data_IF_375461351466
#
_entry.id   IF_375461351466
#
_cell.length_a   1.000
_cell.length_b   1.000
_cell.length_c   1.000
_cell.angle_alpha   90.00
_cell.angle_beta   90.00
_cell.angle_gamma   90.00
#
_symmetry.space_group_name_H-M   'P 1'
#
loop_
_entity.id
_entity.type
_entity.pdbx_description
1 polymer ?
#
# COMPACT_ATOMS: atom_id res chain seq x y z
N UNK A 1 6.91 -0.45 -7.60
CA UNK A 1 5.30 -0.40 -8.72
C UNK A 1 4.15 0.32 -8.09
N UNK A 2 3.53 -0.26 -7.00
CA UNK A 2 2.24 0.92 -6.18
C UNK A 2 2.31 2.01 -6.04
N UNK A 3 3.06 2.72 -5.80
CA UNK A 3 3.55 4.08 -5.72
C UNK A 3 3.44 4.90 -6.84
N UNK A 4 4.20 4.21 -7.66
CA UNK A 4 4.37 4.95 -9.41
C UNK A 4 3.00 4.56 -9.74
N UNK A 5 2.27 3.56 -9.75
CA UNK A 5 0.96 3.22 -10.81
C UNK A 5 -0.08 4.48 -10.10
N UNK A 6 -0.05 4.63 -8.72
CA UNK A 6 -0.93 5.98 -7.97
C UNK A 6 -0.45 7.07 -8.07
N UNK A 7 0.88 7.44 -8.31
CA UNK A 7 1.22 8.34 -9.00
C UNK A 7 0.79 8.95 -10.42
N UNK A 8 0.80 8.23 -11.28
CA UNK A 8 0.79 8.48 -12.58
C UNK A 8 -0.58 8.42 -12.82
N UNK A 9 -1.54 7.71 -12.06
CA UNK A 9 -3.09 7.88 -11.97
C UNK A 9 -3.02 9.38 -12.40
N UNK A 10 -3.05 10.36 -11.85
CA UNK A 10 -3.13 11.83 -11.50
C UNK A 10 -3.41 12.29 -13.05
N UNK A 11 -2.70 11.80 -13.92
CA UNK A 11 -2.87 12.12 -15.37
C UNK A 11 -3.38 11.50 -16.84
N UNK A 12 -3.86 10.05 -15.72
CA UNK A 12 -4.38 9.19 -16.61
C UNK A 12 -5.67 9.69 -17.51
N UNK A 13 -6.02 9.54 -18.90
CA UNK A 13 -6.95 10.05 -19.74
C UNK A 13 -8.24 9.45 -19.59
N UNK A 14 -9.29 10.53 -19.12
CA UNK A 14 -10.69 9.86 -18.37
C UNK A 14 -10.83 8.74 -20.07
N UNK A 15 -10.83 8.92 -20.95
CA UNK A 15 -11.60 8.17 -22.14
C UNK A 15 -11.43 6.68 -22.04
N UNK A 16 -9.83 6.05 -22.34
CA UNK A 16 -9.81 5.15 -22.38
C UNK A 16 -10.01 4.13 -20.63
N UNK A 17 -10.03 5.00 -19.32
CA UNK A 17 -10.60 4.88 -17.88
C UNK A 17 -12.29 4.16 -18.61
N UNK A 18 -13.22 5.36 -19.00
CA UNK A 18 -14.28 5.19 -19.00
C UNK A 18 -14.48 3.99 -20.08
N UNK A 19 -13.95 3.75 -21.05
CA UNK A 19 -14.16 2.09 -21.57
C UNK A 19 -13.31 1.31 -21.07
N UNK A 20 -12.40 1.54 -19.79
CA UNK A 20 -12.15 0.11 -19.17
C UNK A 20 -14.01 -0.36 -18.11
N UNK A 21 -14.29 1.02 -17.45
CA UNK A 21 -15.60 0.59 -16.97
C UNK A 21 -16.40 -0.27 -17.66
N UNK A 22 -16.68 0.47 -19.41
CA UNK A 22 -17.91 -0.37 -19.79
C UNK A 22 -17.78 -2.16 -20.34
N UNK A 23 -15.97 -2.05 -20.27
CA UNK A 23 -15.28 -3.37 -21.10
C UNK A 23 -14.81 -4.48 -19.57
N UNK A 24 -15.48 -3.88 -18.53
CA UNK A 24 -15.15 -4.96 -17.19
C UNK A 24 -14.71 -6.32 -16.86
N UNK A 25 -16.06 -6.62 -17.63
CA UNK A 25 -15.96 -8.39 -17.77
C UNK A 25 -14.71 -8.73 -18.28
N UNK A 26 -14.29 -8.04 -19.56
CA UNK A 26 -13.46 -8.65 -20.64
C UNK A 26 -12.07 -8.34 -20.02
N UNK A 27 -11.91 -6.88 -19.59
CA UNK A 27 -10.60 -7.19 -18.48
C UNK A 27 -10.46 -7.87 -17.34
N UNK A 28 -11.53 -8.23 -16.98
CA UNK A 28 -11.14 -9.53 -16.04
C UNK A 28 -10.59 -10.78 -16.35
N UNK A 29 -11.25 -10.66 -17.38
CA UNK A 29 -10.67 -12.26 -18.43
C UNK A 29 -9.33 -12.38 -18.62
N UNK A 30 -9.22 -10.91 -19.00
CA UNK A 30 -7.39 -10.90 -19.49
C UNK A 30 -6.78 -10.53 -18.38
N UNK A 31 -7.23 -10.16 -17.15
CA UNK A 31 -6.30 -10.08 -15.94
C UNK A 31 -6.54 -11.68 -15.19
N UNK A 32 -7.25 -12.86 -15.39
CA UNK A 32 -7.24 -13.57 -14.85
C UNK A 32 -6.49 -14.76 -15.90
N UNK A 33 -6.09 -14.71 -17.18
CA UNK A 33 -5.13 -15.05 -17.71
C UNK A 33 -4.27 -14.55 -17.31
N UNK A 34 -3.72 -13.25 -17.04
CA UNK A 34 -2.01 -12.67 -16.97
C UNK A 34 -1.58 -13.10 -15.63
N UNK A 35 -2.69 -12.75 -14.85
CA UNK A 35 -2.46 -13.07 -12.57
C UNK A 35 -3.02 -14.18 -12.62
N UNK A 36 -3.77 -14.75 -13.40
CA UNK A 36 -4.30 -16.15 -12.60
C UNK A 36 -5.56 -15.61 -11.77
N UNK A 37 -6.45 -16.59 -11.30
CA UNK A 37 -7.73 -16.53 -10.72
C UNK A 37 -7.54 -16.60 -8.94
N UNK A 38 -8.04 -15.42 -8.36
CA UNK A 38 -8.21 -15.61 -7.06
C UNK A 38 -9.05 -16.66 -6.52
N UNK A 39 -8.36 -17.23 -5.25
CA UNK A 39 -9.47 -17.89 -4.48
C UNK A 39 -10.47 -17.38 -3.49
N UNK A 40 -11.18 -17.66 -3.86
CA UNK A 40 -12.55 -17.00 -2.89
C UNK A 40 -12.60 -17.57 -1.12
N UNK A 41 -11.89 -16.44 -0.37
CA UNK A 41 -12.17 -17.62 1.64
C UNK A 41 -11.18 -18.07 1.69
N UNK A 42 -10.08 -18.08 0.95
CA UNK A 42 -9.69 -19.27 1.35
C UNK A 42 -8.24 -18.20 2.02
N UNK A 43 -7.80 -18.33 3.29
CA UNK A 43 -6.74 -18.16 4.28
C UNK A 43 -5.84 -19.18 4.71
N UNK A 44 -5.37 -19.67 3.04
CA UNK A 44 -4.25 -20.78 2.93
C UNK A 44 -3.17 -20.76 3.11
N UNK A 45 -2.48 -20.32 3.84
CA UNK A 45 -0.40 -20.60 4.15
C UNK A 45 0.02 -21.69 3.20
N UNK A 46 -0.80 -22.00 2.15
CA UNK A 46 0.32 -22.44 1.26
C UNK A 46 1.74 -21.98 1.01
N UNK A 47 2.64 -22.35 1.53
CA UNK A 47 4.07 -22.49 1.71
C UNK A 47 4.25 -22.50 -0.42
N UNK A 48 4.22 -21.59 -1.14
CA UNK A 48 4.55 -22.12 -2.47
C UNK A 48 6.22 -21.84 -2.46
N UNK A 49 6.52 -23.48 -1.82
CA UNK A 49 7.99 -24.09 -2.28
C UNK A 49 8.51 -23.59 -3.44
N UNK A 50 9.22 -22.47 -3.49
CA UNK A 50 9.80 -21.82 -4.69
C UNK A 50 10.28 -23.14 -4.90
N UNK A 51 9.69 -23.33 -6.73
CA UNK A 51 10.24 -24.41 -7.18
C UNK A 51 11.28 -24.00 -8.14
N UNK A 52 12.41 -24.18 -7.64
CA UNK A 52 13.70 -23.33 -8.06
C UNK A 52 13.93 -24.33 -9.41
N UNK A 53 13.91 -23.42 -10.77
CA UNK A 53 13.91 -23.68 -12.05
C UNK A 53 12.24 -23.55 -12.26
N UNK A 54 11.87 -22.61 -12.55
CA UNK A 54 10.92 -21.58 -12.96
C UNK A 54 11.01 -20.45 -13.70
N UNK A 55 11.62 -20.27 -14.75
CA UNK A 55 11.92 -18.79 -14.81
C UNK A 55 10.82 -17.84 -15.08
N UNK A 56 9.97 -17.73 -13.65
CA UNK A 56 8.50 -17.13 -13.93
C UNK A 56 8.61 -15.15 -14.27
N UNK A 57 10.26 -14.95 -14.46
CA UNK A 57 9.91 -13.54 -14.36
C UNK A 57 10.11 -14.24 -16.73
N UNK A 58 10.80 -14.76 -17.22
CA UNK A 58 10.51 -15.07 -18.21
C UNK A 58 9.13 -14.71 -18.90
N UNK A 59 8.69 -15.55 -18.32
CA UNK A 59 7.04 -16.22 -18.86
C UNK A 59 6.19 -15.13 -18.13
N UNK A 60 5.93 -14.77 -16.99
CA UNK A 60 5.87 -13.32 -16.67
C UNK A 60 5.79 -11.65 -17.78
N UNK A 61 7.02 -11.79 -18.51
CA UNK A 61 7.16 -10.95 -19.38
C UNK A 61 6.92 -10.99 -20.56
N UNK A 62 6.64 -12.38 -21.17
CA UNK A 62 6.10 -12.41 -22.36
C UNK A 62 4.27 -12.90 -22.36
N UNK A 63 3.41 -13.04 -21.14
CA UNK A 63 2.27 -12.90 -20.89
C UNK A 63 1.93 -11.67 -20.81
N UNK A 64 2.83 -10.56 -19.96
CA UNK A 64 2.75 -9.17 -19.86
C UNK A 64 2.34 -8.50 -21.40
N UNK A 65 3.51 -8.53 -22.18
CA UNK A 65 3.84 -8.18 -23.41
C UNK A 65 2.49 -8.77 -24.49
N UNK A 66 2.00 -9.58 -24.19
CA UNK A 66 0.82 -10.31 -25.13
C UNK A 66 -0.62 -9.87 -24.35
N UNK A 67 -0.99 -9.58 -23.14
CA UNK A 67 -1.94 -9.19 -22.26
C UNK A 67 -1.91 -7.17 -22.55
N UNK A 68 -0.55 -6.89 -22.60
CA UNK A 68 -0.49 -5.37 -22.88
C UNK A 68 -1.05 -5.01 -23.90
N UNK A 69 -0.93 -5.96 -25.20
CA UNK A 69 -1.13 -5.20 -26.56
C UNK A 69 -3.07 -5.28 -26.80
N UNK A 70 -3.65 -6.99 -25.86
CA UNK A 70 -4.82 -6.89 -25.89
C UNK A 70 -5.99 -6.09 -25.00
N UNK A 71 -5.11 -5.21 -23.95
CA UNK A 71 -5.81 -4.37 -22.92
C UNK A 71 -5.75 -3.09 -24.30
N UNK A 72 -4.45 -3.04 -24.74
CA UNK A 72 -4.48 -1.20 -25.14
C UNK A 72 -5.60 -1.49 -26.29
N UNK A 73 -5.62 -2.41 -27.13
CA UNK A 73 -6.79 -2.40 -28.20
C UNK A 73 -8.26 -2.66 -27.41
N UNK A 74 -8.20 -2.96 -26.14
CA UNK A 74 -9.78 -2.98 -25.72
C UNK A 74 -10.06 -1.71 -24.74
N UNK A 75 -9.07 -0.77 -24.69
CA UNK A 75 -9.26 0.54 -24.01
C UNK A 75 -9.30 1.66 -24.92
N UNK A 76 -8.56 1.21 -26.15
CA UNK A 76 -7.89 2.36 -27.23
C UNK A 76 -6.94 3.13 -26.52
N UNK A 77 -5.56 2.96 -25.93
CA UNK A 77 -4.55 2.96 -25.22
C UNK A 77 -3.38 2.40 -24.87
N UNK A 78 -2.16 2.62 -25.79
CA UNK A 78 -0.96 2.05 -25.75
C UNK A 78 -0.17 2.41 -24.18
N UNK A 79 -0.78 3.66 -23.59
CA UNK A 79 -0.09 4.00 -22.76
C UNK A 79 0.17 3.31 -21.06
N UNK A 80 1.82 2.39 -20.70
CA UNK A 80 1.78 1.24 -19.87
C UNK A 80 1.30 1.89 -18.99
N UNK A 81 0.95 3.20 -18.51
CA UNK A 81 0.61 3.62 -16.68
C UNK A 81 -0.87 3.49 -16.47
N UNK A 82 -1.84 2.94 -17.70
CA UNK A 82 -3.21 2.87 -17.93
C UNK A 82 -3.18 1.44 -17.52
N UNK A 83 -2.20 0.44 -18.60
CA UNK A 83 -2.28 -0.69 -18.00
C UNK A 83 -2.20 -1.30 -16.88
N UNK A 84 -0.97 -0.62 -16.15
CA UNK A 84 -0.86 -0.98 -14.85
C UNK A 84 -1.58 -0.69 -14.05
N UNK A 85 -2.21 0.88 -14.32
CA UNK A 85 -3.35 1.13 -13.24
C UNK A 85 -4.34 0.43 -13.33
N UNK A 86 -4.98 -0.25 -14.31
CA UNK A 86 -5.57 -1.20 -14.40
C UNK A 86 -5.81 -2.78 -13.57
N UNK A 87 -4.30 -2.88 -13.72
CA UNK A 87 -3.49 -4.43 -13.22
C UNK A 87 -3.57 -4.18 -12.14
N UNK A 88 -3.56 -2.85 -10.88
CA UNK A 88 -3.53 -2.88 -9.92
C UNK A 88 -4.99 -2.74 -9.09
N UNK A 89 -5.45 -1.97 -9.75
CA UNK A 89 -7.13 -2.44 -9.47
C UNK A 89 -7.76 -3.36 -9.88
N UNK A 90 -6.96 -4.92 -10.53
CA UNK A 90 -7.69 -6.25 -10.71
C UNK A 90 -6.38 -7.09 -9.52
N UNK A 91 -5.21 -6.90 -8.92
CA UNK A 91 -4.55 -7.40 -8.02
C UNK A 91 -4.93 -6.49 -6.48
N UNK A 92 -5.20 -5.69 -6.46
CA UNK A 92 -6.29 -5.17 -5.19
C UNK A 92 -7.59 -6.14 -4.34
N UNK A 93 -8.66 -6.08 -6.21
CA UNK A 93 -9.76 -6.93 -5.77
C UNK A 93 -9.19 -8.42 -5.67
N UNK A 94 -8.37 -9.12 -6.22
CA UNK A 94 -7.86 -10.68 -5.79
C UNK A 94 -7.58 -10.31 -4.47
N UNK A 95 -6.65 -9.74 -3.61
CA UNK A 95 -6.40 -9.63 -2.21
C UNK A 95 -7.81 -9.75 -1.52
N UNK A 96 -8.60 -8.80 -1.61
CA UNK A 96 -9.89 -9.07 -0.88
C UNK A 96 -10.99 -10.13 -1.18
N UNK A 97 -11.08 -10.72 -2.49
CA UNK A 97 -11.30 -11.80 -2.38
C UNK A 97 -11.05 -12.97 -1.88
N UNK A 98 -9.54 -13.32 -1.40
CA UNK A 98 -9.07 -14.04 -1.28
C UNK A 98 -9.85 -14.30 0.97
N UNK A 99 -9.94 -12.74 1.15
CA UNK A 99 -10.23 -12.31 2.54
C UNK A 99 -12.00 -12.30 2.57
N UNK A 100 -12.73 -12.59 1.54
CA UNK A 100 -13.85 -12.20 1.38
C UNK A 100 -14.63 -13.07 0.51
N UNK A 101 -15.80 -13.41 1.17
CA UNK A 101 -16.70 -14.39 0.56
C UNK A 101 -18.31 -14.19 0.03
N UNK A 102 -18.19 -12.83 0.84
CA UNK A 102 -19.34 -11.89 0.22
C UNK A 102 -19.97 -11.48 -1.30
N UNK A 103 -18.64 -11.25 -1.81
CA UNK A 103 -18.95 -10.82 -3.52
C UNK A 103 -18.02 -12.08 -4.41
N UNK A 104 -18.43 -12.59 -5.91
CA UNK A 104 -17.82 -13.30 -6.11
C UNK A 104 -16.29 -12.43 -6.81
N UNK A 105 -14.97 -13.11 -7.18
CA UNK A 105 -14.25 -12.14 -7.39
C UNK A 105 -14.32 -11.23 -8.55
N UNK A 106 -15.03 -11.87 -9.67
CA UNK A 106 -15.31 -10.76 -10.79
C UNK A 106 -16.03 -9.40 -10.24
N UNK A 107 -17.04 -10.06 -9.65
CA UNK A 107 -18.11 -8.68 -8.78
C UNK A 107 -17.29 -7.58 -8.13
N UNK A 108 -16.59 -8.09 -7.05
CA UNK A 108 -15.52 -7.43 -6.35
C UNK A 108 -14.41 -6.53 -7.32
N UNK A 109 -13.66 -7.40 -8.53
CA UNK A 109 -12.59 -6.03 -9.45
C UNK A 109 -13.67 -5.76 -9.85
N UNK A 110 -14.94 -5.58 -10.12
CA UNK A 110 -15.55 -4.31 -11.15
C UNK A 110 -16.20 -2.92 -9.90
N UNK A 111 -16.23 -3.75 -8.60
CA UNK A 111 -16.35 -2.45 -7.55
C UNK A 111 -15.12 -1.77 -7.20
N UNK A 112 -13.98 -2.45 -7.33
CA UNK A 112 -12.85 -2.16 -7.05
C UNK A 112 -12.35 -1.12 -7.95
N UNK A 113 -12.68 -1.79 -9.31
CA UNK A 113 -12.01 -0.45 -10.42
C UNK A 113 -13.18 0.20 -10.55
N UNK A 114 -14.48 0.20 -10.18
CA UNK A 114 -15.14 1.61 -10.31
C UNK A 114 -15.07 2.46 -9.07
N UNK A 115 -14.33 2.00 -7.81
CA UNK A 115 -14.00 2.95 -7.16
C UNK A 115 -12.42 3.71 -7.61
N UNK A 116 -11.32 2.91 -7.92
CA UNK A 116 -10.27 3.03 -8.79
C UNK A 116 -10.14 4.52 -9.67
N UNK A 117 -11.42 4.22 -10.35
CA UNK A 117 -11.52 5.47 -11.36
C UNK A 117 -12.38 6.34 -11.32
N UNK A 118 -13.02 6.05 -10.24
CA UNK A 118 -13.48 7.49 -9.56
C UNK A 118 -12.95 8.30 -8.55
N UNK A 119 -11.97 7.46 -7.98
CA UNK A 119 -10.89 8.40 -7.38
C UNK A 119 -9.99 9.47 -8.08
N UNK A 120 -9.68 8.69 -9.44
CA UNK A 120 -8.90 9.23 -10.15
C UNK A 120 -9.85 10.54 -10.95
N UNK A 121 -10.79 10.37 -11.33
CA UNK A 121 -12.02 11.64 -11.53
C UNK A 121 -12.27 12.62 -10.50
N UNK A 122 -12.01 12.15 -9.01
CA UNK A 122 -12.24 13.07 -7.65
C UNK A 122 -11.08 13.65 -7.98
N UNK A 123 -9.79 13.19 -7.62
CA UNK A 123 -8.82 14.18 -7.77
C UNK A 123 -8.79 15.12 -8.58
N UNK A 124 -8.75 14.35 -10.19
CA UNK A 124 -8.68 15.36 -11.21
C UNK A 124 -9.65 16.33 -11.38
N UNK A 125 -10.45 16.40 -11.13
CA UNK A 125 -11.52 17.25 -10.79
C UNK A 125 -11.08 18.58 -9.90
N UNK A 126 -10.31 17.90 -8.37
CA UNK A 126 -9.67 18.56 -7.06
C UNK A 126 -8.75 19.81 -7.46
N UNK A 127 -7.89 19.17 -8.93
CA UNK A 127 -6.62 19.80 -9.59
C UNK A 127 -7.27 20.67 -10.43
N UNK A 128 -7.95 20.17 -11.13
CA UNK A 128 -8.15 21.27 -12.32
C UNK A 128 -8.54 22.64 -12.22
N UNK A 129 -7.37 23.08 -13.28
CA UNK A 129 -6.81 24.57 -13.36
C UNK A 129 -6.44 25.15 -12.71
N UNK A 130 -5.20 24.14 -11.68
CA UNK A 130 -3.89 23.98 -10.84
C UNK A 130 -3.14 23.34 -10.96
N UNK A 131 -3.35 22.45 -12.23
CA UNK A 131 -2.02 21.20 -12.40
C UNK A 131 -0.74 22.43 -12.81
N UNK A 132 -0.61 23.48 -13.54
CA UNK A 132 0.74 24.03 -13.10
C UNK A 132 1.43 24.26 -11.59
N UNK A 133 0.65 23.96 -11.12
CA UNK A 133 0.86 24.52 -9.34
C UNK A 133 1.42 23.08 -8.85
N UNK A 134 1.15 21.89 -9.23
CA UNK A 134 1.91 20.99 -8.65
C UNK A 134 3.28 20.44 -9.27
N UNK A 135 3.73 20.73 -8.00
CA UNK A 135 5.06 20.24 -8.09
C UNK A 135 5.23 18.67 -8.73
N UNK A 136 6.78 18.33 -9.17
CA UNK A 136 7.34 16.74 -9.17
C UNK A 136 7.03 15.76 -8.23
N UNK A 137 6.85 15.05 -8.21
CA UNK A 137 7.49 13.99 -6.64
C UNK A 137 8.62 12.82 -7.10
N UNK A 138 9.26 13.01 -6.19
CA UNK A 138 10.27 11.49 -6.50
C UNK A 138 10.21 10.12 -5.82
N UNK A 139 9.96 9.26 -6.02
CA UNK A 139 9.36 8.13 -5.88
C UNK A 139 10.54 7.10 -4.99
N UNK A 140 10.86 7.05 -4.19
CA UNK A 140 11.87 6.72 -3.56
C UNK A 140 11.46 5.35 -2.54
N UNK A 141 12.26 4.00 -2.79
CA UNK A 141 11.96 3.02 -1.91
C UNK A 141 12.87 2.97 -1.14
N UNK A 142 12.97 2.81 0.52
CA UNK A 142 13.45 2.90 1.61
C UNK A 142 12.80 2.18 3.06
N UNK A 143 13.65 2.34 3.72
CA UNK A 143 13.56 2.09 4.91
C UNK A 143 13.05 3.03 5.87
N UNK A 144 11.98 3.70 6.45
CA UNK A 144 11.95 4.84 7.15
C UNK A 144 12.70 4.91 9.02
N UNK A 145 13.16 3.79 8.99
CA UNK A 145 14.18 3.91 9.97
C UNK A 145 15.54 3.79 9.70
N UNK A 146 15.80 4.49 8.28
CA UNK A 146 16.65 4.60 7.57
C UNK A 146 16.92 5.25 6.33
N UNK A 147 16.53 6.75 6.70
CA UNK A 147 16.26 7.59 5.47
C UNK A 147 17.39 8.14 4.30
N UNK A 148 17.54 7.42 3.21
CA UNK A 148 18.77 8.20 2.11
C UNK A 148 18.56 9.86 2.12
N UNK A 149 18.16 10.49 3.12
CA UNK A 149 18.07 11.92 2.93
C UNK A 149 18.99 12.48 3.92
N UNK A 150 19.74 13.65 3.19
CA UNK A 150 20.62 14.51 4.29
C UNK A 150 19.93 15.09 5.26
N UNK A 151 20.64 15.48 6.31
CA UNK A 151 20.13 16.10 7.58
C UNK A 151 19.60 17.29 7.49
N UNK A 152 18.42 17.90 7.84
CA UNK A 152 17.92 19.33 7.72
C UNK A 152 17.90 19.31 6.19
N UNK A 153 17.36 18.55 5.59
CA UNK A 153 17.29 19.24 4.22
C UNK A 153 15.67 18.97 4.27
N UNK A 154 14.37 18.43 4.66
CA UNK A 154 13.21 18.60 4.55
C UNK A 154 12.61 19.62 5.19
N UNK A 155 11.24 20.10 4.57
CA UNK A 155 10.75 21.18 5.06
C UNK A 155 9.45 20.97 5.68
N UNK A 156 8.87 19.39 5.87
CA UNK A 156 8.01 19.19 6.18
C UNK A 156 7.98 17.48 5.77
N UNK A 157 7.18 16.81 7.09
CA UNK A 157 7.00 15.21 6.85
C UNK A 157 5.50 14.49 7.15
N UNK A 158 5.02 14.20 6.60
CA UNK A 158 3.56 13.50 6.45
C UNK A 158 3.42 12.02 6.06
N UNK A 159 3.11 11.08 7.21
CA UNK A 159 2.62 10.28 6.87
C UNK A 159 1.91 9.47 7.59
N UNK A 160 1.38 8.12 7.90
CA UNK A 160 0.58 7.25 8.64
C UNK A 160 0.93 6.36 8.82
N UNK A 161 1.54 5.52 9.92
CA UNK A 161 2.32 4.71 10.37
C UNK A 161 1.21 3.42 10.53
N UNK A 162 2.23 2.10 10.00
CA UNK A 162 0.89 0.63 10.17
C UNK A 162 0.34 0.63 11.34
N UNK A 163 -0.68 0.36 11.20
CA UNK A 163 -1.90 0.09 12.49
C UNK A 163 -1.02 -0.89 13.10
N UNK A 164 -0.25 -0.97 13.76
CA UNK A 164 0.93 -1.37 14.50
C UNK A 164 0.59 -3.18 13.88
N UNK A 165 0.74 -4.08 15.53
CA UNK A 165 0.50 -5.85 14.66
C UNK A 165 -0.75 -5.84 14.57
N UNK A 166 -1.79 -4.36 14.38
CA UNK A 166 -3.21 -5.17 14.42
C UNK A 166 -3.71 -5.76 13.02
N UNK A 167 -3.05 -5.37 12.03
CA UNK A 167 -3.26 -5.74 10.50
C UNK A 167 -2.38 -6.59 10.11
N UNK A 168 -1.94 -7.73 9.44
CA UNK A 168 -1.23 -8.49 8.94
C UNK A 168 -1.30 -8.21 7.15
N UNK A 169 -1.12 -6.74 7.29
CA UNK A 169 -0.39 -6.18 5.74
C UNK A 169 -0.51 -7.32 4.49
N UNK A 170 1.11 -8.00 4.86
CA UNK A 170 1.60 -9.16 3.74
C UNK A 170 0.54 -9.88 3.37
N UNK A 171 0.10 -11.03 4.75
CA UNK A 171 -1.14 -11.82 4.66
C UNK A 171 -2.09 -11.16 3.53
N UNK A 172 -2.29 -9.96 3.68
CA UNK A 172 -3.75 -9.24 2.84
C UNK A 172 -3.40 -8.76 1.47
N UNK A 173 -1.69 -8.77 1.27
CA UNK A 173 -1.61 -8.17 -0.07
C UNK A 173 -0.74 -9.48 -0.90
N UNK A 174 -1.46 -10.81 -0.02
CA UNK A 174 -0.19 -11.69 -0.75
C UNK A 174 -0.37 -12.17 -2.11
N UNK A 175 -1.65 -12.21 -2.68
CA UNK A 175 -2.17 -12.24 -4.56
C UNK A 175 -1.01 -11.43 -4.87
N UNK A 176 -0.96 -10.21 -4.96
CA UNK A 176 -0.17 -9.18 -5.38
C UNK A 176 1.39 -9.45 -5.14
N UNK A 177 1.92 -9.57 -3.78
CA UNK A 177 3.22 -9.98 -3.78
C UNK A 177 3.95 -11.36 -4.26
N UNK A 178 2.93 -12.11 -4.27
CA UNK A 178 3.61 -13.08 -5.06
C UNK A 178 3.54 -13.08 -6.54
N UNK A 179 2.67 -11.97 -7.28
CA UNK A 179 2.54 -11.98 -8.68
C UNK A 179 3.62 -10.96 -8.87
N UNK A 180 4.18 -10.25 -8.23
CA UNK A 180 5.14 -9.53 -8.17
C UNK A 180 6.63 -10.04 -8.23
N UNK A 181 6.99 -11.63 -7.82
CA UNK A 181 7.39 -12.75 -7.19
C UNK A 181 8.34 -12.10 -5.64
N UNK A 182 7.82 -10.99 -4.93
CA UNK A 182 8.51 -10.29 -3.62
C UNK A 182 8.85 -11.74 -2.85
N UNK A 183 9.54 -11.79 -1.85
CA UNK A 183 9.65 -12.73 -0.88
C UNK A 183 8.98 -12.01 0.58
N UNK A 184 7.95 -12.78 0.68
CA UNK A 184 7.06 -12.14 1.87
C UNK A 184 8.00 -12.21 3.44
N UNK A 185 8.50 -13.51 3.07
CA UNK A 185 9.34 -13.51 4.84
C UNK A 185 10.44 -12.85 4.66
N UNK A 186 11.31 -12.01 3.70
CA UNK A 186 12.21 -11.08 3.73
C UNK A 186 11.18 -9.67 3.96
N UNK A 187 10.35 -9.48 3.49
CA UNK A 187 9.39 -8.29 3.55
C UNK A 187 8.97 -8.35 4.93
N UNK A 188 8.61 -9.42 5.63
CA UNK A 188 7.84 -9.88 6.80
C UNK A 188 9.20 -9.61 7.83
N UNK A 189 10.25 -9.38 7.72
CA UNK A 189 11.87 -8.93 8.61
C UNK A 189 11.53 -7.74 8.55
N UNK A 190 11.45 -6.82 7.21
CA UNK A 190 11.72 -5.62 7.12
C UNK A 190 10.46 -4.85 7.76
N UNK A 191 9.31 -5.09 7.67
CA UNK A 191 8.26 -4.43 7.62
C UNK A 191 7.94 -4.14 9.19
N UNK A 192 7.74 -2.85 9.16
CA UNK A 192 7.19 -2.25 10.87
C UNK A 192 6.06 -3.15 11.63
N UNK A 193 5.95 -3.48 12.50
CA UNK A 193 4.75 -3.92 13.20
C UNK A 193 4.52 -5.20 12.81
N UNK A 194 4.75 -6.04 11.97
CA UNK A 194 4.80 -7.37 11.69
C UNK A 194 5.93 -8.47 12.71
N UNK A 195 7.22 -8.13 12.78
CA UNK A 195 8.18 -9.22 13.31
C UNK A 195 7.81 -9.13 14.96
N UNK A 196 8.30 -10.38 15.54
CA UNK A 196 7.69 -10.81 16.83
C UNK A 196 7.00 -12.02 16.75
N UNK A 197 7.18 -12.45 17.74
CA UNK A 197 6.25 -14.34 17.97
C UNK A 197 5.53 -14.13 18.42
N UNK A 198 5.45 -13.27 19.57
CA UNK A 198 4.26 -12.93 20.52
C UNK A 198 3.56 -11.72 20.20
N UNK A 199 2.42 -11.17 20.49
CA UNK A 199 1.84 -10.05 20.14
C UNK A 199 2.86 -8.65 21.23
N UNK A 200 3.17 -9.46 22.55
CA UNK A 200 3.90 -8.81 23.24
C UNK A 200 5.27 -8.13 22.72
N UNK A 201 5.82 -9.29 22.20
CA UNK A 201 7.19 -8.86 21.24
C UNK A 201 6.97 -7.78 19.74
N UNK A 202 5.83 -8.34 19.18
CA UNK A 202 5.75 -7.40 17.93
C UNK A 202 5.39 -5.85 18.97
N UNK A 203 4.58 -5.72 19.69
CA UNK A 203 4.23 -4.31 20.10
C UNK A 203 6.10 -3.91 20.61
N UNK A 204 6.45 -4.05 21.22
CA UNK A 204 7.68 -3.73 21.65
C UNK A 204 8.65 -3.40 20.57
N UNK A 205 8.55 -4.60 19.73
CA UNK A 205 9.34 -4.02 18.07
C UNK A 205 9.01 -2.93 17.41
N UNK A 206 7.54 -2.71 17.45
CA UNK A 206 7.03 -1.38 16.55
C UNK A 206 7.60 -0.53 17.88
N UNK A 207 7.32 -0.04 18.73
CA UNK A 207 7.48 0.99 19.47
C UNK A 207 9.02 1.46 19.46
N UNK A 208 9.89 -0.05 19.16
CA UNK A 208 11.59 0.43 18.64
C UNK A 208 11.44 0.79 17.73
N UNK A 209 11.01 0.51 16.71
CA UNK A 209 11.22 0.61 14.89
C UNK A 209 10.45 1.97 14.88
N UNK A 210 9.40 2.40 15.75
CA UNK A 210 8.60 3.97 15.75
C UNK A 210 9.75 4.72 16.14
N UNK A 211 10.53 4.48 17.19
CA UNK A 211 11.34 5.55 18.14
C UNK A 211 12.36 6.00 16.74
N UNK A 212 12.64 4.90 16.21
CA UNK A 212 13.91 5.35 14.84
C UNK A 212 13.03 5.56 14.20
N UNK A 213 12.28 5.47 13.58
CA UNK A 213 11.32 6.47 12.27
C UNK A 213 11.01 7.97 12.85
N UNK A 214 11.11 8.38 13.97
CA UNK A 214 10.31 9.68 14.86
C UNK A 214 11.67 10.29 14.75
N UNK A 215 13.40 9.69 15.11
CA UNK A 215 14.65 10.12 15.21
C UNK A 215 14.81 10.22 13.57
N UNK A 216 14.95 9.95 12.70
CA UNK A 216 15.03 9.91 11.34
C UNK A 216 14.22 11.25 10.94
N UNK A 217 12.64 10.84 11.22
CA UNK A 217 12.11 12.44 10.86
C UNK A 217 12.63 13.54 11.56
N UNK A 218 13.08 13.55 12.72
CA UNK A 218 13.76 14.90 13.22
C UNK A 218 15.59 15.20 12.37
N UNK A 219 16.03 14.08 12.08
CA UNK A 219 17.60 14.58 11.69
C UNK A 219 16.96 15.02 10.03
N UNK A 220 16.07 14.57 9.29
CA UNK A 220 16.13 15.11 8.09
C UNK A 220 15.28 16.24 8.59
N UNK A 221 14.76 16.58 9.04
CA UNK A 221 13.68 17.92 9.27
C UNK A 221 14.28 18.90 9.50
N UNK A 222 14.29 20.39 9.01
CA UNK A 222 14.91 21.80 8.76
C UNK A 222 14.80 22.27 10.37
N UNK A 223 15.25 22.80 11.00
CA UNK A 223 14.92 23.85 12.25
C UNK A 223 13.52 24.29 11.94
N UNK A 224 12.20 24.18 13.20
CA UNK A 224 11.29 24.64 13.47
C UNK A 224 10.47 24.45 11.97
N UNK A 225 10.85 22.95 11.75
CA UNK A 225 9.15 22.60 10.73
C UNK A 225 8.56 21.76 11.49
N UNK A 226 7.76 21.17 10.86
CA UNK A 226 6.50 20.34 11.50
C UNK A 226 6.30 18.76 10.47
N UNK A 227 6.37 17.80 11.81
CA UNK A 227 6.09 16.47 11.42
C UNK A 227 4.85 16.21 11.69
N UNK A 228 3.98 15.73 10.54
CA UNK A 228 2.44 15.80 11.25
C UNK A 228 2.27 14.07 11.04
N UNK A 229 1.47 13.05 11.73
CA UNK A 229 1.91 12.07 11.86
C UNK A 229 0.04 11.20 12.10
N UNK A 230 -0.87 10.82 10.98
CA UNK A 230 -1.98 10.53 10.51
C UNK A 230 -1.58 9.16 11.83
N UNK A 231 -2.63 9.34 12.75
CA UNK A 231 -2.69 8.37 13.95
C UNK A 231 -4.37 7.98 13.66
N UNK A 232 -4.80 6.76 13.57
CA UNK A 232 -6.33 6.41 14.07
C UNK A 232 -5.98 5.62 15.40
N UNK A 233 -7.08 5.25 15.92
CA UNK A 233 -7.86 4.82 17.25
C UNK A 233 -7.93 3.34 17.70
N UNK A 234 -6.85 2.74 17.62
CA UNK A 234 -6.65 1.12 18.06
C UNK A 234 -6.38 0.89 19.51
N UNK A 235 -7.19 1.02 20.34
CA UNK A 235 -7.60 0.81 21.88
C UNK A 235 -7.93 -0.62 22.31
N UNK A 236 -8.82 -1.24 21.08
CA UNK A 236 -9.15 -2.29 21.90
C UNK A 236 -8.14 -3.24 21.20
N UNK A 237 -7.72 -2.95 20.03
CA UNK A 237 -6.38 -4.41 19.73
C UNK A 237 -5.04 -4.34 20.68
N UNK A 238 -4.53 -2.66 21.15
CA UNK A 238 -3.81 -2.71 22.22
C UNK A 238 -4.08 -3.23 23.72
N UNK A 239 -5.68 -3.52 24.06
CA UNK A 239 -6.33 -4.25 25.15
C UNK A 239 -5.81 -5.47 25.15
N UNK A 240 -6.11 -6.36 23.75
CA UNK A 240 -5.93 -7.57 23.61
C UNK A 240 -4.80 -7.66 23.16
N UNK A 241 -3.60 -6.96 23.04
CA UNK A 241 -2.22 -7.03 23.43
C UNK A 241 -1.64 -7.36 24.16
N UNK A 242 -1.97 -6.02 25.06
CA UNK A 242 -1.31 -6.06 26.18
C UNK A 242 -2.25 -6.79 27.32
N UNK A 243 -3.42 -7.62 27.07
CA UNK A 243 -3.80 -7.78 28.22
C UNK A 243 -4.46 -7.13 29.05
N UNK A 244 -4.76 -5.88 29.03
CA UNK A 244 -5.39 -4.89 30.39
C UNK A 244 -6.54 -4.17 29.62
N UNK A 245 -7.17 -3.84 30.27
CA UNK A 245 -8.57 -3.04 30.21
C UNK A 245 -8.37 -2.03 29.26
N UNK A 246 -9.24 -1.52 28.29
CA UNK A 246 -9.65 -0.41 27.11
C UNK A 246 -8.95 0.93 27.84
N UNK A 247 -10.07 0.97 28.71
CA UNK A 247 -9.41 2.17 29.81
C UNK A 247 -8.17 2.51 30.32
N UNK A 248 -7.29 1.65 30.20
CA UNK A 248 -5.57 1.55 30.91
C UNK A 248 -4.80 1.36 29.69
N UNK A 249 -5.61 1.40 28.30
CA UNK A 249 -4.79 1.47 27.30
C UNK A 249 -4.07 2.88 26.99
N UNK A 250 -2.91 3.03 26.56
CA UNK A 250 -2.24 4.02 26.65
C UNK A 250 -1.85 3.79 24.95
N UNK A 251 -3.14 4.70 24.07
CA UNK A 251 -3.28 4.72 22.66
C UNK A 251 -1.86 4.98 21.69
N UNK A 252 -1.82 4.48 20.83
CA UNK A 252 -0.21 5.16 19.74
C UNK A 252 -0.39 6.63 19.88
N UNK A 253 -1.26 7.20 19.77
CA UNK A 253 -1.06 8.71 19.96
C UNK A 253 0.17 9.11 21.03
N UNK A 254 -0.62 8.93 21.83
CA UNK A 254 0.28 8.98 23.53
C UNK A 254 1.29 8.78 23.21
N UNK A 255 2.09 7.19 22.94
CA UNK A 255 3.26 6.78 22.47
C UNK A 255 3.57 7.28 21.95
N UNK A 256 3.83 8.40 20.59
CA UNK A 256 4.60 8.39 19.65
C UNK A 256 4.26 9.81 20.81
N UNK A 257 3.66 10.87 20.86
CA UNK A 257 4.32 12.20 21.89
C UNK A 257 5.03 11.53 22.72
N UNK A 258 5.44 10.98 23.64
CA UNK A 258 5.88 10.36 24.52
C UNK A 258 7.54 9.80 23.79
N UNK A 259 7.83 9.03 22.64
CA UNK A 259 8.85 9.21 21.87
C UNK A 259 9.33 10.24 21.40
N UNK A 260 8.49 11.40 20.71
CA UNK A 260 8.83 12.48 20.19
C UNK A 260 9.36 13.36 21.09
N UNK A 261 8.77 13.49 22.59
CA UNK A 261 9.11 14.52 23.56
C UNK A 261 10.51 13.80 24.14
N UNK A 262 11.66 12.79 23.85
CA UNK A 262 13.13 12.61 23.71
C UNK A 262 13.53 13.27 22.60
N UNK A 263 13.00 13.47 21.20
CA UNK A 263 13.86 14.11 20.29
C UNK A 263 13.66 15.50 20.22
N UNK A 264 13.02 15.84 21.11
CA UNK A 264 13.31 17.78 20.82
C UNK A 264 11.88 18.04 19.86
N UNK A 265 10.90 17.40 19.28
CA UNK A 265 10.27 17.73 18.53
C UNK A 265 8.72 17.79 19.24
N UNK A 266 8.59 19.05 19.15
CA UNK A 266 6.95 19.40 20.03
C UNK A 266 6.18 19.24 19.24
N UNK A 267 5.22 18.16 19.75
CA UNK A 267 3.69 17.48 19.36
C UNK A 267 2.54 18.21 19.94
N UNK A 268 1.76 18.66 18.56
CA UNK A 268 0.37 18.95 18.40
C UNK A 268 -0.74 18.19 18.17
N UNK A 269 -1.42 17.85 18.81
CA UNK A 269 -2.98 16.77 18.19
C UNK A 269 -3.67 18.04 18.03
N UNK A 270 -3.88 17.83 17.11
CA UNK A 270 -5.09 18.12 16.30
C UNK A 270 -6.61 17.53 16.36
N UNK A 271 -7.70 17.77 16.77
CA UNK A 271 -8.77 16.82 17.21
C UNK A 271 -9.87 16.95 15.75
#
# INVERSE_FOLDING_TARGET
>A
FMTQVKYNAFTLPQKPLNTALKKKEKLFQIFTQIAGKPLIGNKITKKIKPNNNFNIKESLTEFKSSGTNQIADLIGTDRTDAFDFLLLAYLDSAGYSERSKRKSPQKQFHAILERYIFVVKKIQHVIEGSESNLATADIIQGDARLMELADQSIDGVLFSPPYSFAINYLANDSFHLNFMGENIEDLKEKMIGLRGRTIKEKYSLYVKDMDKVLSECARVLKPSRFCTIIVGTNDNQLSKALNIPKEQVTGLHKIFIDLASKQYIIFLKLM
#
